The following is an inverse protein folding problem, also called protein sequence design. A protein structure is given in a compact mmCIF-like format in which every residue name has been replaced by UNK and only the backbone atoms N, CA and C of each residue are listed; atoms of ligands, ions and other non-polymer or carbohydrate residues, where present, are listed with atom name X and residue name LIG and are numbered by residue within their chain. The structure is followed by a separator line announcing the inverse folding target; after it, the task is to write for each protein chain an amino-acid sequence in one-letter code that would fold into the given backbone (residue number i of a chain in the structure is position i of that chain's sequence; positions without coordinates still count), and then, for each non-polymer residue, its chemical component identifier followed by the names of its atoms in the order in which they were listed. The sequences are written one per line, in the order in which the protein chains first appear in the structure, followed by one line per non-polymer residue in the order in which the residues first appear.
data_IF_096573664192
#
_entry.id   IF_096573664192
#
_cell.length_a   1.000
_cell.length_b   1.000
_cell.length_c   1.000
_cell.angle_alpha   90.00
_cell.angle_beta   90.00
_cell.angle_gamma   90.00
#
_symmetry.space_group_name_H-M   'P 1'
#
loop_
_entity.id
_entity.type
_entity.pdbx_description
1 polymer ?
#
# COMPACT_ATOMS: atom_id res chain seq x y z
N UNK A 1 -18.19 -34.42 -0.05
CA UNK A 1 -16.81 -33.69 0.91
C UNK A 1 -16.15 -32.25 0.38
N UNK A 2 -15.64 -31.45 0.25
CA UNK A 2 -14.39 -30.70 0.04
C UNK A 2 -13.85 -29.78 0.95
N UNK A 3 -12.65 -29.49 -0.02
CA UNK A 3 -11.70 -28.33 1.14
C UNK A 3 -12.09 -27.24 0.64
N UNK A 4 -11.85 -26.41 1.67
CA UNK A 4 -11.94 -24.96 1.07
C UNK A 4 -11.41 -24.48 2.69
N UNK A 5 -10.40 -23.12 1.83
CA UNK A 5 -9.49 -22.37 2.24
C UNK A 5 -10.43 -21.59 3.19
N UNK A 6 -10.39 -21.70 4.78
CA UNK A 6 -10.88 -20.43 5.76
C UNK A 6 -10.04 -19.31 5.69
N UNK A 7 -8.85 -19.59 6.03
CA UNK A 7 -8.08 -18.49 6.32
C UNK A 7 -6.85 -18.49 5.59
N UNK A 8 -6.50 -16.70 4.92
CA UNK A 8 -5.24 -16.83 4.89
C UNK A 8 -4.15 -15.86 5.77
N UNK A 9 -2.86 -15.92 5.28
CA UNK A 9 -2.23 -14.48 6.04
C UNK A 9 -2.53 -13.44 6.28
N UNK A 10 -3.30 -12.79 5.77
CA UNK A 10 -4.02 -11.72 6.63
C UNK A 10 -5.35 -11.60 7.53
N UNK A 11 -5.73 -12.69 7.81
CA UNK A 11 -6.61 -13.39 8.96
C UNK A 11 -5.98 -14.52 9.45
N UNK A 12 -5.03 -15.27 9.55
CA UNK A 12 -4.71 -16.06 10.21
C UNK A 12 -3.50 -16.22 11.47
N UNK A 13 -2.80 -14.20 11.00
CA UNK A 13 -1.39 -13.95 12.18
C UNK A 13 -2.31 -13.32 13.40
N UNK A 14 -1.52 -14.26 14.38
CA UNK A 14 -2.05 -13.38 15.84
C UNK A 14 -0.90 -11.81 15.89
N UNK A 15 -2.50 -10.87 16.09
CA UNK A 15 -2.30 -9.23 16.19
C UNK A 15 -1.50 -8.63 17.12
N UNK A 16 -1.17 -9.76 18.49
CA UNK A 16 -0.80 -8.76 19.73
C UNK A 16 0.32 -7.88 19.70
N UNK A 17 1.81 -8.35 19.39
CA UNK A 17 2.92 -7.49 19.11
C UNK A 17 3.04 -6.40 18.45
N UNK A 18 2.15 -6.48 17.22
CA UNK A 18 2.80 -5.68 15.61
C UNK A 18 1.65 -4.11 15.37
N UNK A 19 0.67 -4.51 16.88
CA UNK A 19 -0.44 -2.71 16.73
C UNK A 19 0.68 -1.95 17.24
N UNK A 20 1.14 -1.88 18.24
CA UNK A 20 1.21 -1.21 18.92
C UNK A 20 2.65 -0.37 17.93
N UNK A 21 3.71 -1.21 17.33
CA UNK A 21 4.36 -0.53 16.64
C UNK A 21 3.83 -0.05 15.27
N UNK A 22 2.47 -0.43 14.73
CA UNK A 22 2.18 0.41 13.75
C UNK A 22 1.26 1.71 14.40
N UNK A 23 0.77 1.71 15.13
CA UNK A 23 0.28 2.44 16.01
C UNK A 23 1.64 3.89 15.79
N UNK A 24 2.69 3.44 16.48
CA UNK A 24 4.25 4.27 16.75
C UNK A 24 4.69 4.51 15.08
N UNK A 25 4.76 3.92 14.31
CA UNK A 25 5.15 4.35 12.98
C UNK A 25 3.75 5.07 12.39
N UNK A 26 2.53 4.93 12.23
CA UNK A 26 1.55 6.08 11.47
C UNK A 26 1.82 7.39 12.42
N UNK A 27 2.04 7.27 13.47
CA UNK A 27 1.97 8.57 14.15
C UNK A 27 3.99 9.02 14.01
N UNK A 28 4.57 8.33 13.50
CA UNK A 28 6.08 9.34 13.16
C UNK A 28 5.60 9.45 11.36
N UNK A 29 4.92 9.07 11.02
CA UNK A 29 4.18 9.20 9.35
C UNK A 29 3.89 10.87 9.80
N UNK A 30 2.81 11.16 10.53
CA UNK A 30 1.63 12.34 10.94
C UNK A 30 2.75 13.25 11.23
N UNK A 31 3.83 13.07 11.94
CA UNK A 31 4.68 14.18 13.15
C UNK A 31 5.29 14.56 11.97
N UNK A 32 6.54 13.81 10.76
CA UNK A 32 7.18 14.09 9.88
C UNK A 32 6.14 15.14 8.81
N UNK A 33 4.92 14.67 8.30
CA UNK A 33 4.74 15.65 7.24
C UNK A 33 4.19 16.85 8.08
N UNK A 34 3.81 17.05 9.11
CA UNK A 34 2.93 18.26 10.09
C UNK A 34 4.41 19.18 9.58
N UNK A 35 5.75 18.08 10.31
CA UNK A 35 6.72 19.08 10.79
C UNK A 35 7.36 19.63 9.30
N UNK A 36 6.73 19.49 8.05
CA UNK A 36 7.26 20.05 7.04
C UNK A 36 6.47 20.79 6.13
N UNK A 37 5.53 21.36 7.37
CA UNK A 37 4.34 22.46 6.73
C UNK A 37 4.65 24.07 6.35
N UNK A 38 6.01 24.01 6.73
CA UNK A 38 6.80 25.39 7.52
C UNK A 38 6.77 25.73 5.78
N UNK A 39 6.32 27.14 5.70
CA UNK A 39 7.26 28.07 4.63
C UNK A 39 8.24 28.13 4.02
N UNK A 40 9.55 28.05 4.48
CA UNK A 40 10.35 28.37 4.36
C UNK A 40 11.12 26.39 3.73
N UNK A 41 10.57 25.89 4.42
CA UNK A 41 10.89 24.30 4.40
C UNK A 41 9.92 24.06 2.72
N UNK A 42 8.89 24.33 2.26
CA UNK A 42 8.81 24.57 0.96
C UNK A 42 9.39 24.34 -0.58
N UNK A 43 9.98 25.23 0.01
CA UNK A 43 11.57 25.87 -1.41
C UNK A 43 12.21 25.35 -1.24
N UNK A 44 12.86 25.13 0.15
CA UNK A 44 14.37 24.67 0.18
C UNK A 44 14.32 23.00 0.40
N UNK A 45 13.28 22.37 0.31
CA UNK A 45 13.07 21.16 0.49
C UNK A 45 12.65 20.43 -0.93
N UNK A 46 11.96 21.37 -1.66
CA UNK A 46 11.34 21.05 -3.15
C UNK A 46 12.70 20.48 -4.29
N UNK A 47 12.45 19.28 -4.83
CA UNK A 47 12.93 18.57 -6.02
C UNK A 47 12.34 19.38 -7.30
N UNK A 48 13.13 19.34 -8.10
CA UNK A 48 12.88 19.74 -9.40
C UNK A 48 14.26 18.87 -10.26
N UNK A 49 14.01 18.70 -11.56
CA UNK A 49 15.07 18.61 -12.22
C UNK A 49 16.12 19.63 -12.14
N UNK A 50 16.17 20.64 -12.42
CA UNK A 50 17.39 21.59 -12.49
C UNK A 50 18.25 21.54 -10.81
N UNK A 51 17.40 21.30 -9.67
CA UNK A 51 18.27 20.81 -8.60
C UNK A 51 18.76 19.14 -8.85
N UNK A 52 18.06 18.60 -9.08
CA UNK A 52 18.62 16.81 -8.56
C UNK A 52 19.48 16.82 -10.05
N UNK A 53 19.53 16.91 -10.98
CA UNK A 53 20.39 16.65 -12.15
C UNK A 53 21.58 17.72 -12.62
N UNK A 54 21.08 19.28 -12.39
CA UNK A 54 22.13 20.17 -12.97
C UNK A 54 22.65 20.29 -11.59
N UNK A 55 22.15 20.95 -10.43
CA UNK A 55 23.21 21.66 -8.90
C UNK A 55 23.43 20.30 -8.33
N UNK A 56 22.73 19.10 -8.79
CA UNK A 56 23.21 18.24 -8.01
C UNK A 56 23.19 18.04 -6.42
N UNK A 57 21.56 18.21 -5.92
CA UNK A 57 21.42 18.43 -4.59
C UNK A 57 20.28 16.77 -4.37
N UNK A 58 21.07 15.67 -4.77
CA UNK A 58 20.38 14.59 -4.21
C UNK A 58 19.70 14.84 -3.09
N UNK A 59 20.19 15.16 -2.10
CA UNK A 59 19.41 15.23 -0.82
C UNK A 59 17.52 15.66 -1.11
N UNK A 60 17.62 16.60 -2.06
CA UNK A 60 16.28 16.91 -2.40
C UNK A 60 14.97 15.81 -2.57
N UNK A 61 15.74 14.61 -3.06
CA UNK A 61 15.08 13.42 -3.22
C UNK A 61 14.19 12.93 -2.22
N UNK A 62 15.14 12.87 -0.95
CA UNK A 62 14.57 12.21 0.09
C UNK A 62 13.84 13.96 1.05
N UNK A 63 14.09 14.55 1.06
CA UNK A 63 13.59 16.05 1.71
C UNK A 63 12.23 16.04 1.21
N UNK A 64 12.03 16.73 -0.32
CA UNK A 64 11.04 16.81 -0.99
C UNK A 64 9.43 15.82 -0.22
N UNK A 65 9.64 14.93 -0.14
CA UNK A 65 8.86 13.65 0.78
C UNK A 65 8.16 14.41 1.85
N UNK A 66 8.94 15.30 2.36
CA UNK A 66 8.13 15.60 3.51
C UNK A 66 8.04 17.36 3.63
N UNK A 67 8.08 17.73 2.62
CA UNK A 67 7.46 19.43 2.53
C UNK A 67 5.70 19.36 1.81
N UNK A 68 5.16 20.25 1.99
CA UNK A 68 3.94 20.42 1.89
C UNK A 68 3.43 21.41 1.42
N UNK A 69 2.86 21.86 0.40
CA UNK A 69 2.50 22.70 -0.31
C UNK A 69 1.21 23.59 0.28
N UNK A 70 -0.31 23.00 1.15
CA UNK A 70 -0.75 23.60 1.96
C UNK A 70 -1.13 22.75 3.08
N UNK A 71 -2.11 22.79 3.78
CA UNK A 71 -2.46 22.34 4.69
C UNK A 71 -3.90 21.51 4.14
N UNK A 72 -4.57 21.39 3.12
CA UNK A 72 -5.82 20.88 2.84
C UNK A 72 -4.66 19.82 2.35
N UNK A 73 -3.64 19.78 1.24
CA UNK A 73 -2.74 18.55 0.57
C UNK A 73 -2.03 17.74 1.53
N UNK A 74 -2.00 18.56 2.83
CA UNK A 74 -1.24 17.69 3.81
C UNK A 74 -2.51 16.51 4.37
N UNK A 75 -3.75 17.24 4.49
CA UNK A 75 -4.80 16.69 5.20
C UNK A 75 -5.22 15.72 4.66
N UNK A 76 -5.37 15.49 2.97
CA UNK A 76 -5.73 14.37 2.50
C UNK A 76 -4.91 13.24 2.19
N UNK A 77 -3.50 13.56 2.63
CA UNK A 77 -2.58 12.82 2.18
C UNK A 77 -2.54 11.64 3.77
N UNK A 78 -2.59 12.71 4.89
CA UNK A 78 -2.79 12.25 5.82
C UNK A 78 -3.83 10.75 6.51
N UNK A 79 -4.97 11.77 5.59
CA UNK A 79 -6.12 10.47 5.52
C UNK A 79 -5.85 9.40 5.20
N UNK A 80 -5.22 9.41 3.64
CA UNK A 80 -4.69 8.03 2.89
C UNK A 80 -3.95 7.24 3.54
N UNK A 81 -2.54 7.63 4.12
CA UNK A 81 -1.14 7.54 4.82
C UNK A 81 -1.30 6.60 5.65
N UNK A 82 -1.97 7.25 6.86
CA UNK A 82 -1.94 6.88 8.07
C UNK A 82 -2.29 5.36 8.66
N UNK A 83 -4.01 5.60 8.08
CA UNK A 83 -4.12 4.34 8.01
C UNK A 83 -3.53 2.58 7.51
N UNK A 84 -3.16 3.16 5.97
CA UNK A 84 -2.53 2.25 5.29
C UNK A 84 -0.96 1.94 5.31
N UNK A 85 -0.63 3.00 6.20
CA UNK A 85 1.20 2.91 7.23
C UNK A 85 0.95 2.00 8.25
N UNK A 86 0.11 2.01 9.12
CA UNK A 86 -0.68 1.02 10.48
C UNK A 86 -1.34 -0.20 9.55
N UNK A 87 -2.10 -0.52 8.70
CA UNK A 87 -2.05 -1.90 8.01
C UNK A 87 -0.43 -2.52 7.47
N UNK A 88 -0.11 -1.90 6.55
CA UNK A 88 0.81 -2.63 6.23
C UNK A 88 2.22 -2.74 7.08
N UNK A 89 2.28 -2.08 8.27
CA UNK A 89 3.47 -1.97 9.47
C UNK A 89 3.12 -3.35 10.23
N UNK A 90 1.40 -3.11 10.66
CA UNK A 90 0.53 -4.60 10.87
C UNK A 90 0.82 -5.75 10.62
N UNK A 91 0.88 -5.83 9.08
CA UNK A 91 0.89 -7.04 7.90
C UNK A 91 2.40 -7.46 7.69
N UNK A 92 3.22 -6.22 7.30
CA UNK A 92 4.52 -6.68 6.84
C UNK A 92 6.03 -5.79 7.51
N UNK A 93 5.44 -5.08 8.88
CA UNK A 93 6.54 -4.93 9.74
C UNK A 93 7.32 -3.47 9.20
N UNK A 94 7.22 -2.91 10.76
CA UNK A 94 7.55 -1.29 10.19
C UNK A 94 8.91 -1.17 9.56
N UNK A 95 9.74 -2.04 9.44
CA UNK A 95 11.13 -1.22 8.50
C UNK A 95 10.70 -1.94 7.07
N UNK A 96 9.95 -3.09 7.09
CA UNK A 96 9.63 -3.03 5.45
C UNK A 96 8.80 -1.82 4.82
N UNK A 97 7.70 -1.73 5.58
CA UNK A 97 7.16 -0.63 5.24
C UNK A 97 7.52 0.78 5.38
N UNK A 98 8.68 1.28 6.04
CA UNK A 98 9.14 2.35 6.19
C UNK A 98 10.38 2.56 5.10
N UNK A 99 10.79 1.08 4.94
CA UNK A 99 12.17 1.65 3.60
C UNK A 99 11.40 1.70 2.26
N UNK A 100 10.35 0.57 2.25
CA UNK A 100 10.00 0.29 0.78
C UNK A 100 9.22 1.89 0.60
N UNK A 101 8.42 2.00 1.66
CA UNK A 101 8.12 3.88 1.14
C UNK A 101 8.46 5.03 0.48
N UNK A 102 9.69 4.91 1.89
CA UNK A 102 10.66 6.39 1.43
C UNK A 102 11.29 6.02 0.16
N UNK A 103 12.13 4.67 -0.16
CA UNK A 103 12.97 4.63 -1.39
C UNK A 103 11.68 4.93 -2.40
N UNK A 104 10.61 4.00 -2.64
CA UNK A 104 9.75 4.09 -3.67
C UNK A 104 9.37 5.81 -3.48
N UNK A 105 9.02 6.05 -3.06
CA UNK A 105 8.18 7.65 -2.99
C UNK A 105 9.97 8.39 -3.84
N UNK A 106 11.28 8.18 -3.35
CA UNK A 106 12.17 8.73 -3.80
C UNK A 106 12.60 8.57 -5.45
N UNK A 107 12.38 7.57 -5.75
CA UNK A 107 12.23 6.90 -7.12
C UNK A 107 11.35 8.01 -7.90
N UNK A 108 9.44 7.35 -7.36
CA UNK A 108 8.54 7.89 -8.16
C UNK A 108 9.09 9.64 -8.03
N UNK A 109 9.41 10.61 -7.12
CA UNK A 109 9.77 11.89 -7.59
C UNK A 109 10.77 11.88 -8.36
N UNK A 110 12.14 11.26 -8.30
CA UNK A 110 13.38 11.15 -9.36
C UNK A 110 13.08 10.68 -11.06
N UNK A 111 11.87 9.64 -11.02
CA UNK A 111 11.32 9.43 -12.31
C UNK A 111 10.17 10.82 -12.84
N UNK A 112 9.35 11.64 -12.05
CA UNK A 112 8.85 12.33 -12.22
C UNK A 112 9.30 13.87 -12.73
N UNK A 113 10.40 14.17 -11.81
CA UNK A 113 11.09 15.63 -12.41
C UNK A 113 11.65 15.07 -13.51
N UNK A 114 12.16 13.66 -14.24
CA UNK A 114 12.95 13.83 -15.19
C UNK A 114 12.15 14.27 -16.67
N UNK A 115 10.87 13.90 -16.35
CA UNK A 115 9.93 14.03 -17.55
C UNK A 115 9.51 15.48 -17.27
N UNK A 116 9.52 16.39 -16.07
CA UNK A 116 9.14 17.57 -15.53
C UNK A 116 10.04 18.73 -16.72
N UNK A 117 9.08 20.12 -16.99
CA UNK A 117 9.83 21.12 -16.97
C UNK A 117 11.34 21.40 -15.97
N UNK A 118 12.50 21.95 -16.51
CA UNK A 118 13.21 22.04 -15.31
C UNK A 118 13.52 22.82 -14.06
N UNK A 119 12.19 23.74 -14.40
CA UNK A 119 11.97 24.48 -12.94
C UNK A 119 11.03 24.27 -12.56
N UNK A 120 10.32 23.20 -12.40
CA UNK A 120 9.03 22.44 -11.73
C UNK A 120 9.42 22.18 -10.61
N UNK A 121 8.97 22.45 -9.39
CA UNK A 121 9.10 21.69 -8.32
C UNK A 121 8.05 21.06 -7.79
N UNK A 122 8.41 19.94 -7.59
CA UNK A 122 8.01 18.42 -7.10
C UNK A 122 7.96 18.61 -5.24
N UNK A 123 6.88 18.36 -4.54
CA UNK A 123 7.14 18.02 -2.92
C UNK A 123 5.54 17.70 -2.55
N UNK A 124 6.22 17.52 -1.56
CA UNK A 124 4.47 16.26 -0.99
C UNK A 124 4.99 15.11 -0.65
N UNK A 125 3.95 14.45 0.00
CA UNK A 125 4.34 12.90 0.14
C UNK A 125 3.37 12.07 -0.15
N UNK A 126 2.70 12.44 -1.62
CA UNK A 126 1.59 11.26 -1.78
C UNK A 126 2.42 10.79 -2.89
N UNK A 127 3.93 10.70 -3.59
CA UNK A 127 4.72 9.65 -3.73
C UNK A 127 4.73 8.54 -3.49
N UNK A 128 4.84 8.61 -2.01
CA UNK A 128 4.90 7.70 -0.90
C UNK A 128 3.43 6.82 -0.57
N UNK A 129 2.20 7.87 -0.53
CA UNK A 129 0.98 7.45 -0.44
C UNK A 129 0.39 6.30 -1.73
N UNK A 130 0.81 6.45 -2.60
CA UNK A 130 0.11 5.93 -4.23
C UNK A 130 0.97 4.69 -4.14
N UNK A 131 2.20 4.76 -3.72
CA UNK A 131 3.12 3.65 -3.72
C UNK A 131 2.80 2.82 -2.75
N UNK A 132 2.68 3.26 -1.75
CA UNK A 132 2.05 2.15 -0.69
C UNK A 132 0.94 1.62 -1.17
N UNK A 133 -0.21 2.64 -1.91
CA UNK A 133 -1.54 1.60 -1.82
C UNK A 133 -1.16 0.58 -3.24
N UNK A 134 -0.62 1.06 -4.28
CA UNK A 134 -0.60 0.29 -5.01
C UNK A 134 0.37 -0.87 -4.35
N UNK A 135 1.52 -0.88 -3.61
CA UNK A 135 1.93 -2.11 -2.62
C UNK A 135 0.61 -2.75 -1.73
N UNK A 136 -0.13 -1.88 -1.16
CA UNK A 136 -1.23 -3.03 -0.53
C UNK A 136 -2.01 -3.55 -1.83
N UNK A 137 -2.56 -3.06 -2.57
CA UNK A 137 -3.38 -3.37 -3.63
C UNK A 137 -2.78 -5.34 -4.59
N UNK A 138 -1.77 -4.95 -4.92
CA UNK A 138 -1.14 -6.42 -5.08
C UNK A 138 -1.02 -7.21 -3.93
N UNK A 139 -0.36 -6.83 -3.13
CA UNK A 139 -0.72 -8.15 -1.89
C UNK A 139 -1.66 -8.27 -1.60
N UNK A 140 -2.88 -7.44 -1.47
CA UNK A 140 -4.12 -8.30 -1.03
C UNK A 140 -4.73 -9.04 -2.19
N UNK A 141 -4.27 -8.41 -3.60
CA UNK A 141 -4.81 -9.69 -4.76
C UNK A 141 -3.72 -10.86 -4.80
N UNK A 142 -3.13 -10.51 -4.49
CA UNK A 142 -2.09 -12.05 -4.38
C UNK A 142 -2.32 -12.62 -3.46
N UNK A 143 -2.60 -12.44 -1.86
CA UNK A 143 -2.48 -12.85 -0.68
C UNK A 143 -4.29 -13.54 -0.39
N UNK A 144 -5.10 -12.93 -0.41
CA UNK A 144 -6.65 -13.13 -0.61
C UNK A 144 -6.78 -14.33 -1.18
N UNK A 145 -6.90 -15.22 -1.32
CA UNK A 145 -7.68 -16.34 -2.00
C UNK A 145 -8.98 -17.26 -1.59
N UNK A 146 -9.99 -16.87 -0.72
CA UNK A 146 -11.06 -17.47 -0.07
C UNK A 146 -12.21 -16.98 -1.14
N UNK A 147 -11.33 -15.71 -1.82
CA UNK A 147 -12.62 -14.79 -2.90
C UNK A 147 -12.20 -15.61 -4.38
N UNK A 148 -13.13 -15.05 -5.02
CA UNK A 148 -12.95 -15.74 -6.76
C UNK A 148 -12.10 -14.36 -7.04
N UNK A 149 -11.08 -14.29 -8.54
CA UNK A 149 -10.51 -13.56 -8.65
C UNK A 149 -11.20 -12.55 -8.66
N UNK A 150 -12.34 -12.68 -9.81
CA UNK A 150 -13.15 -11.30 -10.16
C UNK A 150 -13.67 -10.58 -8.92
N UNK A 151 -14.59 -11.43 -7.59
CA UNK A 151 -14.18 -10.15 -6.07
C UNK A 151 -12.93 -9.63 -5.84
N UNK A 152 -11.89 -10.06 -6.24
CA UNK A 152 -10.80 -9.81 -5.63
C UNK A 152 -10.40 -8.35 -6.47
N UNK A 153 -10.50 -8.04 -7.75
CA UNK A 153 -10.43 -7.47 -8.67
C UNK A 153 -11.63 -6.50 -8.24
N UNK A 154 -13.03 -6.47 -7.95
CA UNK A 154 -14.13 -5.87 -7.81
C UNK A 154 -13.69 -4.82 -6.73
N UNK A 155 -12.81 -5.49 -5.61
CA UNK A 155 -13.08 -4.79 -4.13
C UNK A 155 -11.54 -4.15 -4.69
N UNK A 156 -10.63 -4.56 -5.11
CA UNK A 156 -9.74 -3.77 -5.11
C UNK A 156 -9.62 -2.89 -5.95
N UNK A 157 -10.61 -2.65 -7.03
CA UNK A 157 -11.13 -1.66 -8.00
C UNK A 157 -11.82 -0.46 -7.40
N UNK A 158 -12.83 -0.90 -6.39
CA UNK A 158 -13.90 0.06 -6.04
C UNK A 158 -12.66 1.13 -5.07
N UNK A 159 -11.78 0.12 -3.76
CA UNK A 159 -11.03 0.99 -3.19
C UNK A 159 -9.89 1.90 -4.05
N UNK A 160 -9.45 1.35 -5.14
CA UNK A 160 -8.72 2.14 -5.80
C UNK A 160 -9.94 4.03 -6.46
N UNK A 161 -10.99 3.60 -6.83
CA UNK A 161 -11.58 4.42 -7.33
C UNK A 161 -12.51 5.72 -6.17
N UNK A 162 -12.41 4.73 -5.04
CA UNK A 162 -12.87 6.14 -4.24
C UNK A 162 -11.79 6.86 -3.50
N UNK A 163 -10.32 5.54 -3.24
CA UNK A 163 -9.83 6.17 -2.19
C UNK A 163 -8.41 7.22 -3.10
N UNK A 164 -8.41 7.03 -4.38
CA UNK A 164 -7.28 7.14 -5.18
C UNK A 164 -7.53 8.06 -6.61
N UNK A 165 -8.88 8.14 -6.71
CA UNK A 165 -9.54 9.00 -7.88
C UNK A 165 -10.03 10.34 -7.02
N UNK A 166 -9.37 11.72 -7.42
CA UNK A 166 -9.97 12.61 -6.86
C UNK A 166 -11.33 12.59 -7.51
N UNK A 167 -12.14 13.84 -6.34
CA UNK A 167 -13.74 13.61 -7.29
C UNK A 167 -13.34 15.34 -8.32
N UNK A 168 -12.19 16.11 -7.91
CA UNK A 168 -12.07 17.59 -8.49
C UNK A 168 -10.42 17.43 -8.85
N UNK A 169 -9.72 18.36 -10.05
CA UNK A 169 -8.62 18.01 -10.33
C UNK A 169 -8.38 19.29 -10.18
N UNK A 170 -6.65 19.35 -9.86
CA UNK A 170 -5.77 20.85 -9.05
C UNK A 170 -4.62 20.55 -9.79
N UNK A 171 -4.57 21.75 -10.36
CA UNK A 171 -3.61 21.98 -11.08
C UNK A 171 -2.07 21.69 -10.41
N UNK A 172 -2.00 22.15 -8.98
CA UNK A 172 -1.01 22.26 -8.00
C UNK A 172 -0.70 20.34 -7.54
N UNK A 173 -1.36 19.50 -8.03
CA UNK A 173 -1.90 18.26 -7.83
C UNK A 173 -0.77 17.31 -9.17
N UNK A 174 0.46 16.93 -8.94
CA UNK A 174 1.18 16.34 -9.87
C UNK A 174 0.06 14.68 -10.10
N UNK A 175 -0.81 14.83 -10.58
CA UNK A 175 -0.92 12.86 -10.94
C UNK A 175 0.17 12.13 -11.73
N UNK A 176 0.97 12.75 -12.42
CA UNK A 176 1.83 11.41 -13.24
C UNK A 176 2.37 10.95 -11.90
N UNK A 177 3.21 12.19 -10.45
CA UNK A 177 3.62 11.06 -9.53
C UNK A 177 2.71 9.86 -8.58
N UNK A 178 1.53 10.38 -9.02
CA UNK A 178 0.15 9.45 -8.61
C UNK A 178 0.55 8.17 -9.44
N UNK A 179 0.23 8.44 -10.42
CA UNK A 179 0.37 7.47 -11.44
C UNK A 179 1.84 6.53 -11.08
N UNK A 180 2.85 7.47 -11.72
CA UNK A 180 4.32 6.51 -11.41
C UNK A 180 4.07 6.06 -10.01
N UNK A 181 4.13 6.26 -8.94
CA UNK A 181 4.64 5.69 -7.18
C UNK A 181 3.42 4.35 -7.52
N UNK A 182 1.73 4.56 -7.64
CA UNK A 182 1.47 3.51 -8.26
C UNK A 182 1.74 2.65 -8.63
N UNK A 183 2.24 2.67 -9.72
CA UNK A 183 2.53 1.51 -10.30
C UNK A 183 4.25 1.07 -10.17
N UNK A 184 4.81 1.44 -9.44
CA UNK A 184 6.04 1.10 -9.04
C UNK A 184 5.21 0.19 -8.01
N UNK A 185 4.65 1.22 -6.85
CA UNK A 185 4.37 0.27 -5.66
C UNK A 185 3.60 -1.36 -6.25
N UNK A 186 2.36 -1.46 -7.47
CA UNK A 186 2.29 -2.79 -7.77
C UNK A 186 3.42 -3.25 -8.17
N UNK A 187 4.27 -2.62 -8.77
CA UNK A 187 5.49 -3.67 -9.30
C UNK A 187 6.11 -4.49 -7.97
N UNK A 188 6.43 -3.50 -6.92
CA UNK A 188 6.84 -4.03 -5.56
C UNK A 188 6.30 -4.50 -4.94
N UNK A 189 5.52 -4.71 -4.73
CA UNK A 189 3.76 -5.60 -4.45
C UNK A 189 4.01 -7.17 -5.09
N UNK A 190 3.76 -7.33 -6.24
CA UNK A 190 4.14 -8.00 -7.21
C UNK A 190 5.60 -8.82 -7.08
N UNK A 191 6.61 -8.22 -6.94
CA UNK A 191 7.83 -8.67 -6.71
C UNK A 191 8.49 -9.14 -5.42
N UNK A 192 7.21 -8.91 -4.35
CA UNK A 192 7.66 -9.22 -2.42
C UNK A 192 6.37 -10.63 -2.35
N UNK A 193 5.56 -10.09 -3.03
CA UNK A 193 4.70 -12.03 -3.28
C UNK A 193 5.88 -12.93 -3.90
N UNK A 194 6.17 -12.67 -4.66
CA UNK A 194 6.88 -13.68 -5.85
C UNK A 194 8.31 -14.33 -4.71
N UNK A 195 9.00 -13.57 -4.40
CA UNK A 195 9.97 -13.48 -3.01
C UNK A 195 9.73 -14.43 -1.89
N UNK A 196 8.08 -14.45 -1.59
CA UNK A 196 7.91 -14.66 -0.23
C UNK A 196 6.30 -15.40 -0.51
N UNK A 197 6.46 -15.36 -1.36
CA UNK A 197 4.71 -16.53 -1.51
C UNK A 197 4.63 -17.92 -0.76
N UNK A 198 6.15 -18.55 -0.75
CA UNK A 198 6.42 -20.15 0.56
C UNK A 198 6.19 -19.77 1.71
N UNK A 199 6.18 -18.68 2.41
CA UNK A 199 5.69 -17.88 3.68
C UNK A 199 4.60 -17.50 3.42
N UNK A 200 4.07 -16.68 2.61
CA UNK A 200 2.69 -16.58 2.82
C UNK A 200 1.40 -17.41 2.77
N UNK A 201 1.88 -17.96 2.11
CA UNK A 201 0.98 -19.93 2.09
C UNK A 201 0.81 -20.24 2.90
N UNK A 202 1.91 -21.09 3.56
CA UNK A 202 2.17 -21.54 5.14
C UNK A 202 1.29 -21.22 6.28
N UNK A 203 0.48 -19.99 5.91
CA UNK A 203 -0.46 -19.95 6.82
C UNK A 203 -1.73 -19.50 6.10
N UNK A 204 -1.92 -20.29 5.24
CA UNK A 204 -3.36 -21.12 4.22
C UNK A 204 -4.12 -21.97 5.77
N UNK A 205 -5.19 -22.27 6.02
CA UNK A 205 -5.70 -22.76 7.04
C UNK A 205 -7.05 -23.37 5.95
N UNK A 206 -6.86 -24.75 5.58
CA UNK A 206 -7.94 -25.47 4.90
C UNK A 206 -8.87 -26.33 5.98
N UNK A 207 -10.01 -26.48 5.49
CA UNK A 207 -10.78 -26.92 6.43
C UNK A 207 -11.85 -27.88 5.58
N UNK A 208 -12.10 -29.53 6.09
CA UNK A 208 -13.14 -30.14 4.97
C UNK A 208 -14.37 -29.77 5.44
N UNK A 209 -15.00 -29.23 4.31
CA UNK A 209 -16.71 -29.26 4.79
C UNK A 209 -17.32 -30.25 4.14
N UNK A 210 -18.38 -31.17 4.98
CA UNK A 210 -19.35 -31.89 4.71
C UNK A 210 -20.41 -31.29 4.12
N UNK A 211 -20.83 -31.87 2.87
CA UNK A 211 -22.10 -31.79 2.48
C UNK A 211 -23.70 -31.94 2.87
N UNK A 212 -24.04 -32.22 2.99
CA UNK A 212 -25.57 -32.25 3.68
C UNK A 212 -25.74 -33.96 3.20
N UNK A 213 -25.95 -33.95 2.01
CA UNK A 213 -25.63 -35.08 0.83
C UNK A 213 -25.02 -36.27 1.55
N UNK A 214 -23.73 -36.02 2.02
CA UNK A 214 -22.46 -36.74 2.52
C UNK A 214 -23.17 -37.31 3.95
N UNK A 215 -24.07 -37.19 4.38
CA UNK A 215 -24.48 -37.72 5.75
C UNK A 215 -25.83 -38.58 5.17
N UNK A 216 -26.78 -38.23 4.26
CA UNK A 216 -27.99 -39.18 3.63
C UNK A 216 -27.34 -40.43 2.79
N UNK A 217 -25.85 -40.38 2.34
CA UNK A 217 -25.99 -41.57 1.51
C UNK A 217 -24.98 -42.77 2.67
N UNK A 218 -24.10 -41.82 3.71
CA UNK A 218 -23.69 -43.02 5.07
C UNK A 218 -24.64 -43.75 6.13
N UNK A 219 -26.24 -42.80 6.22
CA UNK A 219 -27.14 -42.92 6.72
C UNK A 219 -27.76 -44.44 6.52
N UNK A 220 -27.73 -44.30 4.41
CA UNK A 220 -28.76 -44.88 3.88
C UNK A 220 -28.03 -46.32 3.93
N UNK A 221 -26.54 -46.17 3.65
CA UNK A 221 -25.79 -47.17 3.96
C UNK A 221 -26.01 -48.11 4.66
N UNK A 222 -25.66 -47.89 6.18
CA UNK A 222 -26.70 -48.41 7.38
C UNK A 222 -27.27 -48.85 7.26
N UNK A 223 -28.41 -48.49 6.72
CA UNK A 223 -29.58 -48.73 6.65
C UNK A 223 -29.97 -50.17 5.97
N UNK A 224 -29.07 -50.54 5.15
CA UNK A 224 -29.13 -52.07 4.19
C UNK A 224 -28.82 -52.99 4.45
N UNK A 225 -27.97 -52.79 5.54
CA UNK A 225 -26.34 -53.93 6.07
C UNK A 225 -27.35 -54.73 7.46
N UNK A 226 -28.74 -54.25 8.15
CA UNK A 226 -29.65 -54.51 9.04
C UNK A 226 -30.62 -55.51 8.45
#
# INVERSE_FOLDING_TARGET
MRLELTKTYLNALPFQNKVQWASVHAAIWILLAVLGTGMSLRLDWSISHQSFFSDHQYWRGLSSLFAHANIEHLLSNLFMLAPLSFFLTKYYGAWRTWFSAITGGVLTNIIVISDYHHEVKLLGISGIVFFMWGYWLAMYFMIERRETWIRRIMKASMIYIVLLIPSEFNPQVSYLAHGVGNVLGLLFGLMTYALNHKKLRSYDQWEIIYEPEDFQESASAHFILE
#
